data_IF_128374879535
#
_entry.id   IF_128374879535
#
_cell.length_a   1.000
_cell.length_b   1.000
_cell.length_c   1.000
_cell.angle_alpha   90.00
_cell.angle_beta   90.00
_cell.angle_gamma   90.00
#
_symmetry.space_group_name_H-M   'P 1'
#
loop_
_entity.id
_entity.type
_entity.pdbx_description
1 polymer ?
#
# COMPACT_ATOMS: atom_id res chain seq x y z
N UNK A 1 -8.98 -46.35 -3.83
CA UNK A 1 -8.96 -45.80 -5.04
C UNK A 1 -9.96 -44.03 -4.91
N UNK A 2 -8.96 -43.08 -3.91
CA UNK A 2 -9.45 -42.22 -3.49
C UNK A 2 -9.47 -40.53 -4.65
N UNK A 3 -10.73 -40.72 -5.29
CA UNK A 3 -10.58 -39.26 -6.10
C UNK A 3 -9.79 -38.30 -6.14
N UNK A 4 -9.38 -37.81 -7.23
CA UNK A 4 -8.45 -36.45 -7.32
C UNK A 4 -9.53 -35.37 -6.53
N UNK A 5 -8.73 -34.35 -6.03
CA UNK A 5 -9.39 -33.55 -5.67
C UNK A 5 -10.82 -32.74 -6.68
N UNK A 6 -9.65 -32.67 -8.36
CA UNK A 6 -10.54 -32.22 -9.18
C UNK A 6 -11.66 -32.91 -9.80
N UNK A 7 -11.77 -34.47 -9.13
CA UNK A 7 -13.27 -35.04 -9.65
C UNK A 7 -14.27 -35.37 -8.61
N UNK A 8 -13.90 -34.49 -7.54
CA UNK A 8 -14.84 -34.77 -6.21
C UNK A 8 -15.95 -33.75 -6.11
N UNK A 9 -17.47 -34.58 -6.80
CA UNK A 9 -18.83 -33.70 -7.09
C UNK A 9 -19.08 -32.91 -5.92
N UNK A 10 -18.85 -33.14 -4.99
CA UNK A 10 -19.20 -32.62 -3.42
C UNK A 10 -17.95 -30.96 -3.74
N UNK A 11 -17.20 -31.15 -3.76
CA UNK A 11 -16.01 -29.97 -4.13
C UNK A 11 -16.22 -29.08 -5.28
N UNK A 12 -17.08 -29.82 -6.19
CA UNK A 12 -17.27 -29.01 -7.12
C UNK A 12 -18.83 -28.30 -7.33
N UNK A 13 -19.63 -28.66 -6.25
CA UNK A 13 -20.48 -28.17 -6.14
C UNK A 13 -20.39 -27.16 -4.71
N UNK A 14 -19.72 -27.39 -4.07
CA UNK A 14 -19.20 -25.88 -3.27
C UNK A 14 -18.51 -24.78 -3.66
N UNK A 15 -17.55 -25.30 -4.57
CA UNK A 15 -16.82 -24.17 -5.79
C UNK A 15 -17.64 -23.40 -6.17
N UNK A 16 -19.11 -24.03 -6.77
CA UNK A 16 -19.92 -23.49 -8.06
C UNK A 16 -20.71 -22.34 -7.19
N UNK A 17 -20.99 -23.14 -5.57
CA UNK A 17 -22.16 -22.36 -4.67
C UNK A 17 -21.42 -21.21 -4.49
N UNK A 18 -20.21 -21.04 -3.40
CA UNK A 18 -18.98 -19.70 -3.29
C UNK A 18 -18.73 -18.93 -4.58
N UNK A 19 -18.43 -19.43 -5.72
CA UNK A 19 -18.64 -18.33 -7.10
C UNK A 19 -19.71 -17.15 -7.30
N UNK A 20 -21.34 -18.33 -6.96
CA UNK A 20 -22.54 -17.29 -7.17
C UNK A 20 -22.67 -16.98 -5.98
N UNK A 21 -21.86 -17.06 -5.19
CA UNK A 21 -22.51 -15.96 -3.95
C UNK A 21 -22.64 -14.49 -4.16
N UNK A 22 -23.67 -13.57 -3.70
CA UNK A 22 -23.86 -12.68 -4.14
C UNK A 22 -23.25 -11.65 -2.92
N UNK A 23 -22.15 -10.71 -3.39
CA UNK A 23 -21.64 -9.30 -2.54
C UNK A 23 -21.99 -8.35 -2.94
N UNK A 24 -21.86 -7.48 -1.83
CA UNK A 24 -22.09 -5.59 -2.37
C UNK A 24 -21.05 -5.04 -2.62
N UNK A 25 -21.11 -4.64 -3.78
CA UNK A 25 -20.35 -3.97 -4.37
C UNK A 25 -20.12 -2.58 -4.23
N UNK A 26 -21.00 -1.74 -4.52
CA UNK A 26 -21.16 -0.44 -4.00
C UNK A 26 -22.83 0.24 -3.59
N UNK A 27 -22.61 0.80 -3.24
CA UNK A 27 -23.57 1.74 -2.99
C UNK A 27 -24.28 3.21 -3.62
N UNK A 28 -25.61 3.11 -4.23
CA UNK A 28 -25.38 4.15 -5.25
C UNK A 28 -27.08 4.33 -4.75
N UNK A 29 -27.23 5.99 -5.49
CA UNK A 29 -28.47 6.83 -4.94
C UNK A 29 -29.55 6.45 -6.08
N UNK A 30 -30.73 5.91 -6.07
CA UNK A 30 -31.54 6.11 -6.84
C UNK A 30 -32.78 7.12 -7.06
N UNK A 31 -33.34 7.79 -7.61
CA UNK A 31 -33.81 8.99 -8.20
C UNK A 31 -35.40 8.44 -8.28
N UNK A 32 -36.03 8.52 -7.20
CA UNK A 32 -37.80 7.99 -7.43
C UNK A 32 -38.53 9.18 -8.29
N UNK A 33 -38.04 10.05 -8.83
CA UNK A 33 -38.82 10.72 -9.96
C UNK A 33 -39.60 11.43 -8.99
N UNK A 34 -39.83 11.83 -7.80
CA UNK A 34 -40.41 13.12 -7.09
C UNK A 34 -39.62 13.26 -6.00
N UNK A 35 -38.71 13.84 -6.61
CA UNK A 35 -37.19 14.64 -5.84
C UNK A 35 -37.10 13.64 -4.63
N UNK A 36 -37.06 12.38 -4.15
CA UNK A 36 -36.51 11.60 -2.64
C UNK A 36 -35.78 11.04 -3.58
N UNK A 37 -34.48 10.41 -3.43
CA UNK A 37 -33.41 9.64 -3.45
C UNK A 37 -32.87 8.21 -2.52
N UNK A 38 -33.66 7.46 -3.01
CA UNK A 38 -33.36 6.21 -1.72
C UNK A 38 -31.58 5.19 -2.20
N UNK A 39 -31.24 5.02 -0.88
CA UNK A 39 -29.75 4.24 -1.16
C UNK A 39 -30.41 2.99 -1.65
N UNK A 40 -29.31 2.18 -2.63
CA UNK A 40 -29.49 0.90 -3.07
C UNK A 40 -28.06 0.11 -2.92
N UNK A 41 -28.29 -1.06 -2.78
CA UNK A 41 -26.49 -1.95 -2.67
C UNK A 41 -26.69 -2.48 -4.12
N UNK A 42 -25.95 -2.09 -4.61
CA UNK A 42 -25.69 -3.43 -5.61
C UNK A 42 -24.77 -4.61 -5.44
N UNK A 43 -24.81 -5.30 -6.23
CA UNK A 43 -24.48 -6.49 -5.66
C UNK A 43 -24.13 -7.38 -6.97
N UNK A 44 -22.88 -7.85 -7.03
CA UNK A 44 -22.43 -8.72 -7.86
C UNK A 44 -21.75 -10.29 -7.20
N UNK A 45 -21.66 -10.90 -8.12
CA UNK A 45 -21.12 -12.69 -7.82
C UNK A 45 -19.59 -12.62 -7.47
N UNK A 46 -18.78 -13.60 -6.14
CA UNK A 46 -18.01 -13.73 -5.76
C UNK A 46 -17.04 -13.80 -7.08
N UNK A 47 -17.37 -15.10 -8.29
CA UNK A 47 -16.81 -15.01 -9.26
C UNK A 47 -15.88 -14.12 -10.21
N UNK A 48 -17.20 -13.28 -10.47
CA UNK A 48 -17.41 -11.96 -11.38
C UNK A 48 -16.22 -10.67 -10.91
N UNK A 49 -16.07 -10.89 -9.71
CA UNK A 49 -15.12 -9.91 -8.48
C UNK A 49 -13.91 -10.86 -8.87
N UNK A 50 -13.61 -11.98 -8.51
CA UNK A 50 -12.35 -12.70 -8.65
C UNK A 50 -11.86 -12.53 -10.39
N UNK A 51 -12.93 -12.69 -10.96
CA UNK A 51 -12.56 -12.83 -12.65
C UNK A 51 -12.24 -10.78 -12.94
N UNK A 52 -12.94 -10.45 -12.77
CA UNK A 52 -11.96 -8.50 -12.94
C UNK A 52 -10.73 -8.68 -12.25
N UNK A 53 -10.67 -8.74 -11.10
CA UNK A 53 -9.29 -9.00 -10.31
C UNK A 53 -7.99 -9.35 -11.10
N UNK A 54 -8.70 -10.96 -11.92
CA UNK A 54 -8.06 -11.69 -12.48
C UNK A 54 -7.52 -11.07 -13.78
N UNK A 55 -8.39 -10.41 -14.12
CA UNK A 55 -8.16 -9.39 -16.01
C UNK A 55 -7.31 -8.30 -15.68
N UNK A 56 -7.62 -7.54 -14.50
CA UNK A 56 -6.89 -6.53 -14.06
C UNK A 56 -5.17 -6.43 -13.76
N UNK A 57 -5.04 -7.56 -13.21
CA UNK A 57 -3.91 -8.53 -12.59
C UNK A 57 -2.61 -8.66 -13.95
N UNK A 58 -3.94 -9.35 -15.18
CA UNK A 58 -3.01 -9.64 -16.00
C UNK A 58 -2.82 -8.80 -16.66
N UNK A 59 -3.63 -7.70 -16.71
CA UNK A 59 -3.12 -6.29 -17.90
C UNK A 59 -2.13 -5.77 -17.17
N UNK A 60 -1.94 -5.55 -16.00
CA UNK A 60 -1.14 -4.92 -15.22
C UNK A 60 0.38 -5.48 -14.97
N UNK A 61 0.51 -6.88 -15.70
CA UNK A 61 1.73 -7.41 -15.43
C UNK A 61 2.09 -7.18 -16.79
N UNK A 62 1.00 -7.22 -17.91
CA UNK A 62 1.88 -7.22 -19.25
C UNK A 62 2.12 -5.60 -18.95
N UNK A 63 1.57 -4.39 -18.68
CA UNK A 63 1.98 -3.18 -19.09
C UNK A 63 3.54 -2.83 -17.86
N UNK A 64 3.26 -3.45 -17.06
CA UNK A 64 4.56 -3.51 -16.49
C UNK A 64 6.06 -4.16 -16.92
N UNK A 65 5.43 -5.48 -17.78
CA UNK A 65 6.71 -5.99 -19.19
C UNK A 65 6.91 -5.21 -20.08
N UNK A 66 5.93 -4.21 -20.62
CA UNK A 66 6.24 -3.28 -21.67
C UNK A 66 6.91 -2.10 -20.96
N UNK A 67 6.34 -1.62 -19.88
CA UNK A 67 7.83 -0.20 -19.54
C UNK A 67 9.15 -0.84 -19.31
N UNK A 68 8.85 -1.87 -19.07
CA UNK A 68 10.28 -2.53 -18.85
C UNK A 68 11.36 -2.72 -20.22
N UNK A 69 10.59 -2.81 -21.46
CA UNK A 69 10.97 -2.43 -22.15
C UNK A 69 11.43 -1.90 -23.72
N UNK A 70 10.48 -0.45 -23.54
CA UNK A 70 10.22 0.56 -24.07
C UNK A 70 10.83 1.77 -24.24
N UNK A 71 12.01 2.11 -25.19
CA UNK A 71 12.69 3.80 -25.25
C UNK A 71 11.32 4.47 -25.90
N UNK A 72 10.98 6.36 -24.84
CA UNK A 72 11.54 7.11 -25.75
C UNK A 72 10.15 7.48 -26.17
N UNK A 73 9.10 8.65 -26.46
CA UNK A 73 7.91 8.81 -26.96
C UNK A 73 7.51 10.97 -26.39
N UNK A 74 8.21 11.41 -26.78
CA UNK A 74 7.98 13.08 -26.32
C UNK A 74 6.54 13.34 -27.29
N UNK A 75 5.59 14.21 -26.55
CA UNK A 75 4.04 14.51 -27.55
C UNK A 75 3.73 16.03 -26.58
N UNK A 76 4.67 17.08 -27.51
CA UNK A 76 3.74 18.61 -27.01
C UNK A 76 2.93 18.35 -27.62
N UNK A 77 1.29 19.18 -26.63
CA UNK A 77 0.68 20.24 -27.45
C UNK A 77 0.49 21.32 -26.81
N UNK A 78 0.29 22.18 -26.59
CA UNK A 78 -0.21 23.71 -26.05
C UNK A 78 -1.31 23.52 -25.61
N UNK A 79 -2.15 24.04 -24.91
CA UNK A 79 -2.32 25.22 -24.30
C UNK A 79 -2.71 26.11 -23.21
N UNK A 80 -2.44 26.69 -22.59
CA UNK A 80 -3.50 27.53 -21.09
C UNK A 80 -4.16 26.67 -20.31
N UNK A 81 -3.16 27.26 -18.91
CA UNK A 81 -4.22 27.38 -17.86
C UNK A 81 -3.54 26.72 -16.40
N UNK A 82 -3.33 27.91 -16.03
CA UNK A 82 -2.43 26.97 -14.40
C UNK A 82 -1.91 25.96 -13.90
N UNK A 83 -0.34 25.73 -13.79
CA UNK A 83 -0.27 23.84 -13.77
C UNK A 83 -0.68 23.49 -12.37
N UNK A 84 -1.85 23.07 -12.20
CA UNK A 84 -2.06 22.08 -11.29
C UNK A 84 -1.44 20.74 -11.39
N UNK A 85 -0.06 20.27 -10.54
CA UNK A 85 0.64 19.35 -11.16
C UNK A 85 0.21 18.45 -11.94
N UNK A 86 1.13 17.62 -12.29
CA UNK A 86 0.57 16.42 -13.00
C UNK A 86 1.19 14.96 -12.99
N UNK A 87 1.19 15.13 -11.52
CA UNK A 87 1.59 13.67 -10.42
C UNK A 87 0.13 12.54 -10.73
N UNK A 88 0.55 11.47 -10.87
CA UNK A 88 -0.20 10.37 -10.91
C UNK A 88 -1.56 10.62 -9.72
N UNK A 89 -2.92 11.05 -10.10
CA UNK A 89 -3.84 11.24 -9.36
C UNK A 89 -4.48 9.69 -8.71
N UNK A 90 -4.23 8.67 -9.35
CA UNK A 90 -4.44 7.39 -8.96
C UNK A 90 -3.36 6.58 -8.27
N UNK A 91 -2.42 7.15 -7.61
CA UNK A 91 -1.47 6.22 -7.09
C UNK A 91 -1.95 5.54 -5.39
N UNK A 92 -1.30 4.47 -5.63
CA UNK A 92 -1.82 3.37 -4.62
C UNK A 92 -1.14 4.20 -3.28
N UNK A 93 -0.30 4.96 -3.28
CA UNK A 93 0.54 5.53 -2.18
C UNK A 93 -0.77 7.32 -1.98
N UNK A 94 -1.57 7.05 -1.03
CA UNK A 94 -2.47 8.29 -1.03
C UNK A 94 -1.94 9.65 -0.82
N UNK A 95 -0.29 10.00 0.07
CA UNK A 95 -0.14 10.93 0.26
C UNK A 95 1.42 11.53 -1.22
N UNK A 96 1.55 10.27 -2.38
CA UNK A 96 1.44 10.30 -3.18
C UNK A 96 0.61 11.11 -4.81
N UNK A 97 -0.73 10.79 -4.44
CA UNK A 97 -1.67 11.25 -5.01
C UNK A 97 -1.05 13.02 -5.83
N UNK A 98 -0.69 13.13 -7.18
CA UNK A 98 -0.66 14.89 -7.93
C UNK A 98 0.45 14.88 -7.18
N UNK A 99 1.63 14.38 -6.66
CA UNK A 99 2.79 14.73 -6.62
C UNK A 99 3.54 14.17 -7.44
N UNK A 100 4.96 15.34 -8.03
CA UNK A 100 5.94 14.89 -9.37
C UNK A 100 7.01 14.34 -8.06
N UNK A 101 6.36 12.77 -8.35
CA UNK A 101 7.68 11.60 -7.56
C UNK A 101 8.99 12.17 -8.37
N UNK A 102 9.27 12.62 -9.72
CA UNK A 102 10.46 12.17 -10.12
C UNK A 102 11.45 13.24 -10.29
N UNK A 103 10.99 14.05 -9.27
CA UNK A 103 12.30 15.21 -8.94
C UNK A 103 12.70 14.62 -7.16
N UNK A 104 12.18 13.66 -6.96
CA UNK A 104 12.55 12.92 -5.59
C UNK A 104 13.53 11.93 -5.77
N UNK A 105 14.74 11.86 -5.01
CA UNK A 105 15.89 10.69 -5.16
C UNK A 105 15.05 9.58 -4.96
N UNK A 106 14.59 8.16 -5.83
CA UNK A 106 13.94 7.31 -5.38
C UNK A 106 14.55 6.76 -3.96
N UNK A 107 15.85 6.85 -3.66
CA UNK A 107 15.84 6.21 -1.94
C UNK A 107 15.09 6.57 -1.02
N UNK A 108 13.84 7.87 -1.32
CA UNK A 108 12.82 8.59 -0.63
C UNK A 108 11.76 8.34 -0.83
N UNK A 109 11.30 7.72 -1.73
CA UNK A 109 9.77 7.20 -2.31
C UNK A 109 9.85 5.59 -2.26
N UNK A 110 8.39 5.32 -1.30
CA UNK A 110 8.41 4.25 -1.02
C UNK A 110 8.23 3.35 -2.41
N UNK A 111 8.92 1.85 -2.34
CA UNK A 111 8.30 1.02 -3.04
C UNK A 111 6.81 0.32 -2.78
N UNK A 112 6.35 0.25 -3.73
CA UNK A 112 4.55 0.24 -3.62
C UNK A 112 5.00 -1.02 -3.11
N UNK A 113 5.27 -2.25 -3.03
CA UNK A 113 5.30 -3.86 -2.62
C UNK A 113 5.73 -3.63 -1.04
N UNK A 114 6.13 -2.73 -0.46
CA UNK A 114 6.94 -2.71 0.80
C UNK A 114 6.24 -1.84 2.03
N UNK A 115 4.72 -0.87 1.01
CA UNK A 115 3.56 -0.57 1.50
C UNK A 115 3.03 -1.04 2.64
N UNK A 116 2.69 -0.77 3.77
CA UNK A 116 1.79 -1.26 4.70
C UNK A 116 0.58 -0.71 5.34
N UNK A 117 -0.64 -0.89 5.17
CA UNK A 117 -1.75 0.03 5.90
C UNK A 117 -1.70 0.28 7.13
N UNK A 118 -1.19 0.90 8.24
CA UNK A 118 -1.37 1.11 9.34
C UNK A 118 -2.77 1.49 10.12
N UNK A 119 -3.32 0.90 10.46
CA UNK A 119 -5.12 1.12 11.20
C UNK A 119 -5.16 2.23 11.93
N UNK A 120 -6.19 2.87 11.99
CA UNK A 120 -6.53 3.78 12.31
C UNK A 120 -7.03 3.89 13.79
N UNK A 121 -6.34 4.25 15.19
CA UNK A 121 -6.61 4.06 16.22
C UNK A 121 -7.62 5.11 16.72
N UNK A 122 -7.31 6.36 16.69
CA UNK A 122 -8.02 7.87 17.07
C UNK A 122 -6.37 8.78 17.53
N UNK A 123 -7.36 9.81 16.81
CA UNK A 123 -6.00 10.82 17.01
C UNK A 123 -5.71 10.98 18.78
N UNK A 124 -4.33 11.11 19.14
CA UNK A 124 -4.61 11.33 20.43
C UNK A 124 -3.98 9.94 21.35
N UNK A 125 -4.50 9.19 20.57
CA UNK A 125 -4.26 7.59 21.57
C UNK A 125 -3.02 6.99 21.61
N UNK A 126 -2.81 6.07 22.62
CA UNK A 126 -1.40 5.64 22.62
C UNK A 126 -0.85 4.92 21.86
N UNK A 127 0.83 4.69 21.50
CA UNK A 127 0.92 4.06 20.36
C UNK A 127 0.35 4.67 19.10
N UNK A 128 0.00 5.69 18.83
CA UNK A 128 -0.29 6.50 17.75
C UNK A 128 0.42 7.57 17.12
N UNK A 129 0.50 7.98 15.58
CA UNK A 129 1.05 9.20 15.43
C UNK A 129 0.19 10.30 15.35
N UNK A 130 0.85 11.25 14.99
CA UNK A 130 0.09 12.62 15.05
C UNK A 130 -1.51 12.59 14.21
N UNK A 131 -1.49 12.18 13.53
CA UNK A 131 -2.59 11.95 12.32
C UNK A 131 -4.05 10.64 13.41
N UNK A 132 -3.10 9.91 14.39
CA UNK A 132 -3.91 8.93 14.88
C UNK A 132 -3.82 7.20 13.99
N UNK A 133 -2.64 7.15 13.34
CA UNK A 133 -2.77 5.85 12.97
C UNK A 133 -1.49 4.87 13.84
N UNK A 134 -1.85 3.50 13.86
CA UNK A 134 -1.21 2.65 14.53
C UNK A 134 0.20 2.89 14.42
N UNK A 135 1.34 2.68 15.59
CA UNK A 135 2.71 2.85 15.64
C UNK A 135 3.25 1.65 16.07
N UNK A 136 2.76 0.01 15.62
CA UNK A 136 3.49 -0.58 15.56
C UNK A 136 4.47 -1.82 15.02
N UNK A 137 5.48 -1.35 15.12
CA UNK A 137 6.65 -1.94 14.62
C UNK A 137 6.43 -3.15 14.04
N UNK A 138 5.56 -4.52 15.41
CA UNK A 138 5.49 -5.89 15.00
C UNK A 138 4.15 -6.04 13.88
N UNK A 139 3.23 -5.42 14.16
CA UNK A 139 2.16 -5.44 12.50
C UNK A 139 2.75 -5.01 11.51
N UNK A 140 3.55 -3.77 11.47
CA UNK A 140 4.04 -3.56 10.50
C UNK A 140 4.92 -4.99 9.35
N UNK A 141 6.05 -5.64 10.55
CA UNK A 141 6.82 -6.36 10.11
C UNK A 141 6.08 -7.92 9.70
N UNK A 142 5.25 -7.79 10.83
CA UNK A 142 4.29 -9.36 9.92
C UNK A 142 3.87 -9.34 8.94
N UNK A 143 2.84 -7.91 8.79
CA UNK A 143 2.29 -7.85 7.33
C UNK A 143 3.41 -7.67 6.10
N UNK A 144 4.75 -7.24 6.43
CA UNK A 144 5.20 -7.59 5.23
C UNK A 144 6.13 -9.03 4.99
N UNK A 145 6.46 -9.41 5.88
CA UNK A 145 6.92 -10.72 6.37
C UNK A 145 5.53 -12.34 5.88
N UNK A 146 4.65 -11.29 5.77
CA UNK A 146 3.55 -12.45 5.23
C UNK A 146 3.15 -12.45 4.22
N UNK A 147 3.38 -10.86 3.29
CA UNK A 147 3.34 -10.94 1.70
C UNK A 147 4.47 -11.33 1.06
N UNK A 148 5.47 -11.04 1.57
CA UNK A 148 7.01 -10.96 1.03
C UNK A 148 7.91 -12.06 1.71
N UNK A 149 7.50 -13.14 2.24
CA UNK A 149 8.30 -14.02 2.80
C UNK A 149 9.98 -14.33 2.48
N UNK A 150 9.68 -14.43 1.02
CA UNK A 150 11.38 -14.30 0.37
C UNK A 150 12.24 -13.11 0.50
N UNK A 151 11.48 -12.26 0.82
CA UNK A 151 12.45 -11.00 1.19
C UNK A 151 13.15 -10.82 2.22
N UNK A 152 12.91 -11.91 3.48
CA UNK A 152 13.42 -11.93 4.07
C UNK A 152 14.55 -12.61 4.93
N UNK A 153 15.75 -12.91 5.12
CA UNK A 153 16.71 -13.75 5.36
C UNK A 153 16.16 -14.43 6.73
N UNK A 154 16.69 -15.87 7.42
CA UNK A 154 16.31 -16.42 8.27
C UNK A 154 16.62 -15.69 9.59
N UNK A 155 17.91 -14.86 9.58
CA UNK A 155 17.79 -13.77 11.00
C UNK A 155 16.72 -12.41 11.03
N UNK A 156 16.22 -12.16 9.74
CA UNK A 156 15.48 -11.30 9.59
C UNK A 156 14.03 -11.61 9.92
N UNK A 157 14.05 -12.91 9.70
CA UNK A 157 12.55 -13.75 9.59
C UNK A 157 12.36 -13.79 11.58
N UNK A 158 13.69 -14.24 12.37
CA UNK A 158 14.11 -14.54 13.64
C UNK A 158 13.58 -13.16 14.04
N UNK A 159 14.36 -11.94 14.14
CA UNK A 159 14.06 -11.05 14.35
C UNK A 159 12.36 -10.58 14.17
N UNK A 160 11.77 -10.27 13.04
CA UNK A 160 10.47 -10.14 13.27
C UNK A 160 9.84 -11.12 13.53
N UNK A 161 9.66 -12.15 13.93
CA UNK A 161 9.08 -13.60 14.86
C UNK A 161 9.12 -13.03 16.02
N UNK A 162 9.97 -12.59 17.12
CA UNK A 162 10.17 -11.53 18.45
C UNK A 162 10.97 -12.93 18.94
N UNK A 163 12.20 -13.64 18.10
CA UNK A 163 13.10 -14.76 18.41
C UNK A 163 14.20 -14.32 18.54
N UNK A 164 14.69 -13.12 18.42
CA UNK A 164 16.04 -12.24 18.46
C UNK A 164 15.65 -11.98 19.56
N UNK A 165 16.55 -11.74 20.74
CA UNK A 165 16.30 -10.87 22.39
C UNK A 165 17.11 -9.30 21.94
N UNK A 166 17.80 -8.99 21.25
CA UNK A 166 18.48 -7.70 20.91
C UNK A 166 17.75 -6.46 20.28
N UNK A 167 17.26 -7.59 19.30
CA UNK A 167 15.91 -6.29 18.27
C UNK A 167 15.36 -6.60 17.83
N UNK A 168 14.32 -5.54 17.75
CA UNK A 168 12.51 -5.87 17.13
C UNK A 168 12.85 -5.64 15.52
N UNK A 169 14.21 -4.93 15.14
CA UNK A 169 14.23 -4.35 13.48
C UNK A 169 15.05 -5.01 12.25
N UNK A 170 14.36 -5.77 11.46
CA UNK A 170 15.41 -6.24 10.59
C UNK A 170 16.35 -5.16 10.21
N UNK A 171 17.16 -5.61 9.39
CA UNK A 171 18.33 -4.97 8.85
C UNK A 171 18.03 -5.05 6.85
N UNK A 172 18.39 -4.16 6.17
CA UNK A 172 18.95 -4.27 4.79
C UNK A 172 19.87 -4.58 4.36
N UNK A 173 20.04 -6.27 4.53
CA UNK A 173 20.96 -6.93 4.43
C UNK A 173 21.06 -7.51 2.90
N UNK A 174 21.27 -8.76 3.03
CA UNK A 174 21.69 -8.82 1.21
C UNK A 174 20.45 -9.70 0.21
N UNK A 175 19.85 -10.14 1.34
CA UNK A 175 17.96 -10.78 0.67
C UNK A 175 17.27 -9.77 0.79
N UNK A 176 17.11 -8.94 1.72
CA UNK A 176 16.24 -8.25 1.22
C UNK A 176 16.07 -6.88 0.43
N UNK A 177 17.31 -6.84 0.25
CA UNK A 177 18.15 -5.77 -1.24
C UNK A 177 18.13 -6.50 -2.68
N UNK A 178 18.10 -7.93 -2.38
CA UNK A 178 18.11 -8.75 -3.99
C UNK A 178 16.51 -8.52 -4.39
N UNK A 179 15.70 -8.36 -3.06
CA UNK A 179 14.27 -8.86 -3.18
C UNK A 179 13.52 -7.00 -3.69
N UNK A 180 13.92 -6.01 -2.91
CA UNK A 180 13.61 -4.56 -2.73
C UNK A 180 15.12 -3.93 -3.27
N UNK A 181 15.00 -3.77 -4.61
CA UNK A 181 16.85 -3.12 -4.71
C UNK A 181 16.44 -1.75 -4.65
N UNK A 182 15.78 -1.07 -4.18
CA UNK A 182 15.52 0.27 -3.83
C UNK A 182 16.87 0.74 -2.57
N UNK A 183 17.41 0.06 -1.79
CA UNK A 183 18.21 0.22 -1.25
C UNK A 183 19.92 -0.42 -1.13
N UNK A 184 19.92 -1.06 -2.49
CA UNK A 184 21.10 -1.58 -2.44
C UNK A 184 22.18 -0.41 -2.75
N UNK A 185 22.11 0.33 -2.00
CA UNK A 185 22.96 1.63 -2.07
C UNK A 185 24.42 1.70 -1.33
N UNK A 186 25.58 1.78 -1.23
CA UNK A 186 26.66 1.40 -0.21
C UNK A 186 26.33 1.88 1.06
N UNK A 187 26.30 2.72 1.17
CA UNK A 187 26.00 3.56 2.27
C UNK A 187 24.92 3.53 2.94
N UNK A 188 23.98 2.78 3.27
CA UNK A 188 22.83 2.17 3.68
C UNK A 188 22.56 0.66 3.81
N UNK A 189 23.84 0.05 3.48
CA UNK A 189 23.40 -1.63 3.41
C UNK A 189 23.78 -2.41 4.69
N UNK A 190 22.83 -2.73 5.11
CA UNK A 190 23.11 -3.19 6.33
C UNK A 190 22.96 -2.61 7.46
N UNK A 191 22.43 -1.73 7.35
CA UNK A 191 21.67 -0.89 8.20
C UNK A 191 20.20 -1.43 9.00
N UNK A 192 19.99 -0.97 9.73
CA UNK A 192 18.50 -1.08 10.63
C UNK A 192 17.57 -0.72 9.99
N UNK A 193 16.18 -0.97 9.43
CA UNK A 193 15.43 -0.82 9.01
C UNK A 193 14.51 -0.40 9.79
N UNK A 194 13.25 1.04 9.87
CA UNK A 194 12.43 1.29 10.53
C UNK A 194 11.46 1.39 9.54
N UNK A 195 9.73 1.58 10.56
CA UNK A 195 9.11 1.77 9.63
C UNK A 195 8.95 3.41 9.87
N UNK A 196 8.57 3.94 8.88
CA UNK A 196 8.21 5.41 8.32
C UNK A 196 6.79 5.46 7.82
N UNK A 197 6.03 6.33 8.63
CA UNK A 197 4.93 6.66 8.19
C UNK A 197 4.83 7.78 6.86
N UNK A 198 4.19 7.32 5.32
CA UNK A 198 4.48 8.03 4.56
C UNK A 198 4.10 9.75 4.93
N UNK A 199 4.38 10.49 4.56
CA UNK A 199 3.53 11.88 4.84
C UNK A 199 3.27 12.32 6.04
N UNK A 200 3.75 11.28 7.26
CA UNK A 200 2.98 11.17 8.36
C UNK A 200 1.53 10.59 8.76
N UNK A 201 1.39 10.05 7.23
CA UNK A 201 0.10 9.35 7.17
C UNK A 201 -0.16 8.14 7.83
N UNK A 202 -1.09 7.36 6.95
CA UNK A 202 -1.93 5.84 7.60
C UNK A 202 -0.70 4.65 6.83
N UNK A 203 -0.21 5.26 5.82
CA UNK A 203 0.75 4.36 5.33
C UNK A 203 2.08 4.48 5.40
N UNK A 204 2.78 2.89 5.87
CA UNK A 204 4.03 2.92 6.24
C UNK A 204 5.07 1.77 5.78
N UNK A 205 6.33 2.63 5.39
CA UNK A 205 7.24 1.64 4.80
C UNK A 205 8.61 1.44 5.31
N UNK A 206 9.41 0.49 4.71
CA UNK A 206 10.72 0.21 5.44
C UNK A 206 11.93 1.38 5.20
N UNK A 207 12.15 1.70 5.93
CA UNK A 207 13.53 3.08 5.50
C UNK A 207 14.78 2.25 6.36
N UNK A 208 15.75 2.30 5.89
CA UNK A 208 17.29 2.44 6.10
C UNK A 208 17.32 3.66 7.37
N UNK A 209 17.71 3.26 8.67
CA UNK A 209 17.36 4.02 9.95
C UNK A 209 18.73 5.66 9.69
N UNK A 210 19.40 5.24 8.94
CA UNK A 210 20.29 6.54 8.41
C UNK A 210 19.63 7.62 7.29
N UNK A 211 18.70 7.55 6.63
CA UNK A 211 17.69 8.07 6.22
C UNK A 211 16.73 9.08 6.48
N UNK A 212 16.67 8.78 8.16
CA UNK A 212 15.54 8.68 8.99
C UNK A 212 15.89 9.24 10.54
N UNK A 213 17.06 10.15 10.05
CA UNK A 213 17.35 10.91 11.40
C UNK A 213 16.79 11.84 11.85
N UNK A 214 15.91 11.63 13.63
CA UNK A 214 14.34 12.16 13.80
C UNK A 214 13.42 12.54 13.13
N UNK A 215 13.43 14.10 12.80
CA UNK A 215 12.26 14.52 12.21
C UNK A 215 13.15 15.23 11.03
N UNK A 216 14.33 14.63 10.62
CA UNK A 216 14.75 15.38 9.29
C UNK A 216 15.30 14.12 8.30
N UNK A 217 16.14 14.26 7.21
CA UNK A 217 15.97 12.96 6.21
C UNK A 217 14.80 12.98 5.39
N UNK A 218 14.04 11.91 5.49
CA UNK A 218 13.31 11.43 4.98
C UNK A 218 11.76 12.62 4.79
N UNK A 219 11.80 12.83 6.36
CA UNK A 219 10.63 14.04 6.69
C UNK A 219 10.73 15.58 6.06
N UNK A 220 12.17 16.02 5.44
CA UNK A 220 12.18 17.04 5.09
C UNK A 220 11.86 17.04 3.59
N UNK A 221 12.08 15.58 2.85
CA UNK A 221 11.91 15.75 1.61
C UNK A 221 10.71 15.74 1.19
N UNK A 222 9.72 14.90 2.29
CA UNK A 222 8.14 14.72 2.14
C UNK A 222 7.29 16.06 2.30
N UNK A 223 8.06 17.01 3.03
CA UNK A 223 7.50 18.25 3.67
C UNK A 223 7.45 19.49 2.02
N UNK A 224 8.82 19.33 1.56
CA UNK A 224 9.44 20.08 0.39
C UNK A 224 8.79 19.47 -0.91
N UNK A 225 8.60 18.14 -1.26
CA UNK A 225 8.00 17.80 -2.19
C UNK A 225 5.79 17.91 -2.22
N UNK A 226 5.25 18.22 -0.51
CA UNK A 226 4.16 18.69 -0.66
C UNK A 226 3.27 17.25 0.36
N UNK A 227 3.94 16.38 0.18
CA UNK A 227 3.68 15.01 0.54
C UNK A 227 3.05 15.13 1.94
N UNK A 228 3.83 15.68 3.07
CA UNK A 228 3.17 15.56 4.38
C UNK A 228 2.16 16.08 4.39
N UNK A 229 0.80 15.32 5.41
CA UNK A 229 -0.24 15.93 5.49
C UNK A 229 -1.09 15.46 4.61
N UNK A 230 -0.88 15.02 3.78
CA UNK A 230 -1.99 14.89 2.39
C UNK A 230 -3.52 13.87 3.03
N UNK A 231 -2.47 12.75 4.05
CA UNK A 231 -3.57 11.97 4.39
C UNK A 231 -4.38 12.35 5.51
N UNK A 232 -4.18 13.65 6.24
CA UNK A 232 -4.89 14.31 7.21
C UNK A 232 -6.78 14.44 6.91
N UNK A 233 -7.46 14.41 5.50
CA UNK A 233 -8.51 14.07 5.31
C UNK A 233 -9.32 13.05 5.76
N UNK A 234 -8.24 11.92 5.66
CA UNK A 234 -8.65 10.77 5.98
C UNK A 234 -9.06 10.38 7.51
N UNK A 235 -7.86 10.95 8.53
CA UNK A 235 -7.81 10.88 9.71
C UNK A 235 -9.12 11.82 10.10
N UNK A 236 -9.17 12.79 9.69
CA UNK A 236 -10.05 13.38 9.82
C UNK A 236 -11.79 13.16 10.21
N UNK A 237 -12.03 12.66 9.09
CA UNK A 237 -12.98 12.05 8.26
C UNK A 237 -13.21 10.48 9.63
N UNK A 238 -12.50 9.55 9.48
CA UNK A 238 -12.28 8.84 10.77
C UNK A 238 -12.80 8.77 12.17
N UNK A 239 -12.08 10.33 12.54
CA UNK A 239 -11.59 10.72 13.93
C UNK A 239 -13.00 11.10 14.02
N UNK A 240 -14.03 11.53 13.11
CA UNK A 240 -15.70 11.51 13.94
C UNK A 240 -16.23 10.41 14.10
N UNK A 241 -15.89 9.72 13.12
CA UNK A 241 -16.78 8.15 13.56
C UNK A 241 -16.42 7.45 14.57
N UNK A 242 -15.50 7.81 14.95
CA UNK A 242 -14.80 7.08 16.39
C UNK A 242 -15.75 7.84 17.67
N UNK A 243 -15.99 8.79 17.77
CA UNK A 243 -16.22 9.78 18.48
C UNK A 243 -17.91 10.20 18.65
N UNK A 244 -18.47 9.33 17.61
CA UNK A 244 -19.92 8.60 17.71
C UNK A 244 -20.23 7.89 18.88
#
# INVERSE_FOLDING_TARGET
MVQSPRENKTLKNALDAMKNTPIPVAVRMVDTGIGVRIPYVESSTVGEVAGKFSKASTAAKDDAYQLAKGSGGSGVSKEGSVAKGTGDIDNPIRTYRGVELQNIDPVYIADQRTVVEMPFVGKGEKYTNAEGWRRDLKYFWSELLDRHPEAFSPNNRAIIEGRNPFTDSPVNDKVFREYFSQYDVKGVRGDKLVHHHIGGGGQAFPVPQKLHPGSGGIHNIEKEAGIWGKDKIYSELLQKLIKE
#
